data_IF_806111584060
#
_entry.id   IF_806111584060
#
_cell.length_a   1.000
_cell.length_b   1.000
_cell.length_c   1.000
_cell.angle_alpha   90.00
_cell.angle_beta   90.00
_cell.angle_gamma   90.00
#
_symmetry.space_group_name_H-M   'P 1'
#
loop_
_entity.id
_entity.type
_entity.pdbx_description
1 polymer ?
#
# COMPACT_ATOMS: atom_id res chain seq x y z
N UNK A 1 -61.62 11.73 30.87
CA UNK A 1 -62.51 11.92 30.33
C UNK A 1 -62.25 9.99 29.45
N UNK A 2 -62.79 9.10 29.43
CA UNK A 2 -64.29 8.54 29.23
C UNK A 2 -64.35 8.23 27.36
N UNK A 3 -63.98 7.65 26.37
CA UNK A 3 -65.18 6.48 25.57
C UNK A 3 -64.14 5.51 25.45
N UNK A 4 -64.07 4.17 24.89
CA UNK A 4 -65.42 3.09 24.97
C UNK A 4 -66.05 2.65 23.60
N UNK A 5 -65.91 1.80 23.72
CA UNK A 5 -66.68 0.33 23.44
C UNK A 5 -66.39 -0.60 22.50
N UNK A 6 -66.84 -1.49 22.77
CA UNK A 6 -67.34 -2.75 21.88
C UNK A 6 -66.00 -4.24 21.28
N UNK A 7 -66.13 -4.95 20.80
CA UNK A 7 -67.36 -6.04 20.74
C UNK A 7 -67.75 -5.62 19.23
N UNK A 8 -67.63 -7.26 18.98
CA UNK A 8 -68.20 -8.54 19.36
C UNK A 8 -67.89 -10.18 18.61
N UNK A 9 -67.51 -10.95 18.91
CA UNK A 9 -68.15 -12.13 18.18
C UNK A 9 -67.67 -12.96 16.66
N UNK A 10 -67.57 -14.02 15.95
CA UNK A 10 -67.98 -15.10 16.02
C UNK A 10 -67.67 -16.51 15.62
N UNK A 11 -67.59 -17.77 15.17
CA UNK A 11 -68.05 -18.75 15.90
C UNK A 11 -67.92 -20.43 15.57
N UNK A 12 -68.07 -21.48 15.69
CA UNK A 12 -68.93 -22.08 16.75
C UNK A 12 -68.40 -23.84 16.81
N UNK A 13 -69.05 -24.60 17.52
CA UNK A 13 -68.93 -26.08 17.33
C UNK A 13 -68.05 -26.86 17.15
N UNK A 14 -68.05 -28.30 17.66
CA UNK A 14 -69.03 -29.08 18.81
C UNK A 14 -68.14 -30.69 18.47
N UNK A 15 -68.16 -31.42 19.88
CA UNK A 15 -68.43 -31.96 21.00
C UNK A 15 -67.68 -32.95 21.70
N UNK A 16 -67.10 -33.39 22.80
CA UNK A 16 -67.47 -34.50 24.30
C UNK A 16 -68.38 -35.58 22.82
N UNK A 17 -67.69 -36.67 24.35
CA UNK A 17 -67.94 -36.81 25.90
C UNK A 17 -66.87 -37.66 26.72
N UNK A 18 -67.12 -37.51 27.93
CA UNK A 18 -66.15 -38.57 29.26
C UNK A 18 -66.58 -39.72 29.53
N UNK A 19 -65.71 -39.66 30.59
CA UNK A 19 -65.23 -40.41 32.31
C UNK A 19 -65.94 -42.10 31.56
N UNK A 20 -65.57 -43.12 32.78
CA UNK A 20 -64.77 -43.23 33.89
C UNK A 20 -64.85 -44.83 34.65
N UNK A 21 -64.45 -45.70 35.48
CA UNK A 21 -64.64 -46.45 36.70
C UNK A 21 -64.75 -47.64 36.74
N UNK A 22 -63.47 -48.10 37.49
CA UNK A 22 -63.48 -49.71 37.81
C UNK A 22 -64.23 -50.94 37.42
N UNK A 23 -63.93 -51.84 36.76
CA UNK A 23 -64.24 -53.01 36.97
C UNK A 23 -63.09 -54.72 36.88
N UNK A 24 -62.72 -55.13 38.11
CA UNK A 24 -62.68 -57.21 38.40
C UNK A 24 -62.51 -57.78 37.44
N UNK A 25 -61.58 -58.66 37.01
CA UNK A 25 -61.74 -60.16 37.00
C UNK A 25 -60.73 -60.55 36.03
N UNK A 26 -59.63 -62.00 36.42
CA UNK A 26 -59.01 -62.96 36.01
C UNK A 26 -57.76 -63.10 35.49
N UNK A 27 -56.60 -63.06 35.58
CA UNK A 27 -56.28 -65.23 35.17
C UNK A 27 -55.50 -64.95 34.23
N UNK A 28 -54.43 -65.93 33.82
CA UNK A 28 -53.87 -66.50 34.67
C UNK A 28 -52.56 -66.44 34.71
N UNK A 29 -51.67 -67.08 35.63
CA UNK A 29 -50.43 -68.00 35.68
C UNK A 29 -49.60 -68.28 34.15
N UNK A 30 -48.60 -68.88 34.86
CA UNK A 30 -47.81 -69.59 35.69
C UNK A 30 -46.14 -69.35 35.68
N UNK A 31 -45.61 -69.58 37.27
CA UNK A 31 -44.23 -69.66 37.39
C UNK A 31 -43.27 -68.60 37.40
N UNK A 32 -42.45 -68.64 38.51
CA UNK A 32 -42.39 -69.69 39.75
C UNK A 32 -40.76 -69.68 40.17
N UNK A 33 -41.05 -69.29 41.59
CA UNK A 33 -40.23 -69.48 43.05
C UNK A 33 -38.57 -69.58 42.53
N UNK A 34 -37.93 -68.15 43.27
CA UNK A 34 -36.45 -68.23 44.07
C UNK A 34 -36.62 -69.69 45.47
N UNK A 35 -35.88 -70.20 45.87
CA UNK A 35 -34.27 -69.44 46.16
C UNK A 35 -32.77 -69.83 46.38
N UNK A 36 -32.18 -68.76 46.23
CA UNK A 36 -31.36 -69.02 47.35
C UNK A 36 -30.15 -69.67 46.57
N UNK A 37 -28.71 -70.18 47.31
CA UNK A 37 -28.35 -69.12 48.47
C UNK A 37 -26.27 -69.24 48.21
N UNK A 38 -25.57 -68.22 48.67
CA UNK A 38 -24.41 -68.27 48.95
C UNK A 38 -23.18 -68.89 48.18
N UNK A 39 -22.69 -68.84 47.43
CA UNK A 39 -21.35 -69.33 47.41
C UNK A 39 -19.82 -68.30 46.60
N UNK A 40 -19.04 -68.03 46.82
CA UNK A 40 -17.84 -66.91 46.80
C UNK A 40 -17.29 -67.44 45.99
N UNK A 41 -16.96 -67.01 44.09
CA UNK A 41 -15.93 -67.11 43.44
C UNK A 41 -16.01 -65.37 42.83
N UNK A 42 -14.32 -65.02 42.73
CA UNK A 42 -14.17 -63.26 42.11
C UNK A 42 -13.83 -63.94 40.67
N UNK A 43 -14.58 -63.62 39.70
CA UNK A 43 -13.96 -63.31 38.46
C UNK A 43 -13.81 -61.68 37.88
N UNK A 44 -12.81 -61.66 37.56
CA UNK A 44 -12.61 -60.53 37.26
C UNK A 44 -13.43 -59.70 35.88
N UNK A 45 -14.07 -58.85 36.01
CA UNK A 45 -14.57 -57.90 34.78
C UNK A 45 -13.25 -56.78 34.73
N UNK A 46 -12.83 -56.70 33.33
CA UNK A 46 -11.92 -56.06 32.65
C UNK A 46 -12.03 -54.48 32.69
N UNK A 47 -11.34 -53.61 32.75
CA UNK A 47 -11.66 -52.26 33.24
C UNK A 47 -12.53 -52.10 31.97
N UNK A 48 -12.25 -52.43 30.48
CA UNK A 48 -12.69 -52.41 29.52
C UNK A 48 -14.92 -52.00 28.99
N UNK A 49 -15.21 -53.26 30.08
CA UNK A 49 -16.09 -53.47 30.22
C UNK A 49 -17.42 -52.57 31.47
N UNK A 50 -16.38 -52.08 32.10
CA UNK A 50 -16.79 -50.43 33.39
C UNK A 50 -17.07 -49.43 32.27
N UNK A 51 -16.04 -49.60 31.37
CA UNK A 51 -15.94 -48.10 30.33
C UNK A 51 -16.85 -48.20 29.87
N UNK A 52 -17.12 -48.94 29.04
CA UNK A 52 -18.83 -49.22 27.90
C UNK A 52 -19.99 -48.92 28.71
N UNK A 53 -20.11 -49.42 29.78
CA UNK A 53 -21.07 -49.92 30.78
C UNK A 53 -21.60 -47.79 31.57
N UNK A 54 -20.41 -47.15 31.50
CA UNK A 54 -20.38 -45.50 31.69
C UNK A 54 -21.17 -45.22 30.50
N UNK A 55 -20.39 -44.76 29.43
CA UNK A 55 -20.52 -44.72 27.87
C UNK A 55 -21.80 -44.56 27.40
N UNK A 56 -22.56 -45.67 27.82
CA UNK A 56 -23.88 -46.17 27.67
C UNK A 56 -25.20 -45.41 28.54
N UNK A 57 -24.93 -45.11 29.70
CA UNK A 57 -25.57 -44.38 30.57
C UNK A 57 -25.55 -43.40 30.94
N UNK A 58 -24.65 -42.56 30.42
CA UNK A 58 -24.06 -40.70 30.14
C UNK A 58 -24.56 -40.85 28.79
N UNK A 59 -24.97 -40.06 28.08
CA UNK A 59 -25.42 -40.09 26.34
C UNK A 59 -24.65 -38.92 25.91
N UNK A 60 -24.48 -39.30 24.59
CA UNK A 60 -23.32 -39.04 24.04
C UNK A 60 -22.61 -37.38 24.11
N UNK A 61 -23.24 -36.12 24.84
CA UNK A 61 -22.72 -35.12 24.95
C UNK A 61 -21.36 -35.49 26.05
N UNK A 62 -21.05 -35.99 27.01
CA UNK A 62 -20.09 -36.54 27.84
C UNK A 62 -18.71 -36.77 26.72
N UNK A 63 -18.72 -37.08 25.89
CA UNK A 63 -17.59 -37.60 24.63
C UNK A 63 -17.18 -36.37 23.90
N UNK A 64 -18.32 -35.85 23.14
CA UNK A 64 -18.10 -34.33 22.80
C UNK A 64 -17.56 -33.59 23.57
N UNK A 65 -17.95 -33.28 24.97
CA UNK A 65 -17.56 -32.54 25.58
C UNK A 65 -16.05 -32.74 26.19
N UNK A 66 -15.40 -34.05 26.11
CA UNK A 66 -14.25 -34.49 26.56
C UNK A 66 -13.34 -34.07 25.12
N UNK A 67 -13.56 -34.14 23.95
CA UNK A 67 -13.21 -34.15 22.98
C UNK A 67 -13.13 -32.68 22.53
N UNK A 68 -13.82 -31.28 22.92
CA UNK A 68 -13.42 -30.15 22.93
C UNK A 68 -12.95 -29.66 23.59
N UNK A 69 -12.77 -29.99 24.81
CA UNK A 69 -12.08 -29.33 25.87
C UNK A 69 -10.62 -30.37 25.74
N UNK A 70 -10.41 -31.54 25.37
CA UNK A 70 -8.78 -31.69 24.51
C UNK A 70 -8.56 -30.85 23.22
N UNK A 71 -9.50 -30.60 22.45
CA UNK A 71 -9.14 -29.86 21.16
C UNK A 71 -9.27 -27.94 21.99
N UNK A 72 -9.77 -27.77 23.17
CA UNK A 72 -8.76 -26.46 23.67
C UNK A 72 -7.59 -26.17 24.11
N UNK A 73 -7.61 -27.25 25.04
CA UNK A 73 -5.71 -27.42 25.97
C UNK A 73 -4.94 -27.83 24.59
N UNK A 74 -5.41 -28.44 23.91
CA UNK A 74 -4.30 -28.45 22.10
C UNK A 74 -4.30 -27.18 21.62
N UNK A 75 -5.03 -26.63 21.34
CA UNK A 75 -4.86 -24.89 21.01
C UNK A 75 -4.41 -24.09 21.76
N UNK A 76 -4.79 -24.08 22.91
CA UNK A 76 -4.24 -23.19 23.74
C UNK A 76 -2.40 -23.82 23.84
N UNK A 77 -2.10 -24.85 24.13
CA UNK A 77 -1.05 -24.92 23.95
C UNK A 77 -0.15 -24.88 22.41
N UNK A 78 -1.20 -24.96 21.58
CA UNK A 78 -0.26 -24.42 20.09
C UNK A 78 -0.42 -22.74 20.18
N UNK A 79 -1.37 -22.01 20.74
CA UNK A 79 -0.87 -20.77 20.72
C UNK A 79 0.14 -20.53 21.82
N UNK A 80 0.30 -20.79 23.05
CA UNK A 80 1.12 -20.56 23.78
C UNK A 80 2.86 -20.97 23.27
N UNK A 81 3.41 -22.17 22.72
CA UNK A 81 3.88 -22.66 21.85
C UNK A 81 4.60 -21.45 20.79
N UNK A 82 3.80 -20.72 20.59
CA UNK A 82 4.31 -19.78 19.37
C UNK A 82 4.27 -18.23 20.02
N UNK A 83 4.42 -17.94 21.32
CA UNK A 83 4.47 -16.76 22.16
C UNK A 83 6.08 -17.47 22.75
N UNK A 84 6.31 -18.10 22.85
CA UNK A 84 7.74 -18.56 23.22
C UNK A 84 9.02 -18.73 22.58
N UNK A 85 9.10 -18.78 20.97
CA UNK A 85 9.89 -18.41 20.22
C UNK A 85 10.52 -16.82 19.62
N UNK A 86 11.41 -16.61 20.82
CA UNK A 86 11.82 -14.76 20.17
C UNK A 86 13.07 -14.59 20.41
N UNK A 87 13.63 -14.46 20.42
CA UNK A 87 15.49 -14.12 19.84
C UNK A 87 16.17 -15.60 19.46
N UNK A 88 17.04 -15.39 18.15
CA UNK A 88 18.11 -14.28 17.75
C UNK A 88 18.41 -14.50 16.02
N UNK A 89 19.43 -13.72 15.70
CA UNK A 89 19.70 -13.60 14.27
C UNK A 89 18.59 -13.02 13.34
N UNK A 90 19.67 -12.75 12.18
CA UNK A 90 18.84 -11.81 11.16
C UNK A 90 18.67 -12.03 9.96
N UNK A 91 17.72 -11.20 9.39
CA UNK A 91 17.64 -10.63 7.92
C UNK A 91 17.72 -11.90 6.46
N UNK A 92 17.04 -12.85 7.06
CA UNK A 92 16.87 -13.91 6.15
C UNK A 92 15.44 -14.91 5.64
N UNK A 93 14.69 -13.89 6.51
CA UNK A 93 12.86 -15.01 6.62
C UNK A 93 11.68 -14.06 6.33
N UNK A 94 11.38 -13.92 5.02
CA UNK A 94 10.09 -13.12 5.10
C UNK A 94 8.99 -14.02 4.55
N UNK A 95 9.30 -15.42 4.22
CA UNK A 95 8.33 -16.79 3.71
C UNK A 95 7.16 -16.84 4.51
N UNK A 96 7.57 -16.71 5.79
CA UNK A 96 6.42 -17.42 6.77
C UNK A 96 4.95 -16.93 6.59
N UNK A 97 4.78 -15.83 6.26
CA UNK A 97 3.56 -15.46 6.32
C UNK A 97 2.60 -15.66 4.76
N UNK A 98 3.01 -16.06 3.89
CA UNK A 98 2.34 -16.13 2.50
C UNK A 98 1.60 -17.91 2.25
N UNK A 99 1.57 -18.49 3.08
CA UNK A 99 1.01 -19.58 3.10
C UNK A 99 -0.58 -19.44 3.60
N UNK A 100 -0.58 -18.40 3.83
CA UNK A 100 -2.44 -18.34 4.18
C UNK A 100 -3.63 -18.34 2.63
N UNK A 101 -2.82 -17.85 1.70
CA UNK A 101 -3.11 -17.55 0.31
C UNK A 101 -2.25 -18.51 -0.69
N UNK A 102 -2.91 -20.05 -0.83
CA UNK A 102 -2.09 -20.81 -1.29
C UNK A 102 -1.27 -20.99 -2.70
N UNK A 103 -0.01 -19.90 -2.73
CA UNK A 103 0.64 -19.88 -3.73
C UNK A 103 2.23 -19.76 -3.37
N UNK A 104 2.12 -21.41 -3.37
CA UNK A 104 3.45 -21.97 -3.53
C UNK A 104 4.13 -22.09 -5.07
N UNK A 105 4.74 -20.77 -5.16
CA UNK A 105 5.20 -20.02 -6.33
C UNK A 105 6.69 -20.26 -6.10
N UNK A 106 7.56 -20.91 -7.05
CA UNK A 106 8.86 -21.08 -6.96
C UNK A 106 9.32 -19.41 -7.71
N UNK A 107 10.18 -19.04 -6.84
CA UNK A 107 10.46 -17.83 -7.02
C UNK A 107 10.96 -17.35 -8.76
N UNK A 108 10.31 -17.11 -8.97
CA UNK A 108 10.69 -16.37 -10.75
C UNK A 108 10.74 -15.11 -10.49
N UNK A 109 12.37 -14.23 -10.07
CA UNK A 109 12.37 -13.12 -9.71
C UNK A 109 12.10 -12.12 -10.81
N UNK A 110 11.63 -12.62 -12.10
CA UNK A 110 11.50 -11.93 -13.26
C UNK A 110 9.56 -11.86 -13.14
N UNK A 111 9.17 -10.60 -13.52
CA UNK A 111 7.54 -11.10 -14.18
C UNK A 111 6.63 -11.60 -13.01
N UNK A 112 6.94 -12.43 -11.82
CA UNK A 112 5.56 -12.83 -11.42
C UNK A 112 5.19 -12.60 -9.88
N UNK A 113 5.27 -10.58 -9.96
CA UNK A 113 4.93 -9.84 -9.29
C UNK A 113 5.73 -9.37 -8.18
N UNK A 114 6.56 -8.32 -8.31
CA UNK A 114 7.09 -7.73 -6.61
C UNK A 114 7.43 -6.42 -6.67
N UNK A 115 7.89 -5.90 -6.07
CA UNK A 115 8.22 -4.46 -6.04
C UNK A 115 9.54 -3.80 -6.84
N UNK A 116 9.36 -3.25 -8.14
CA UNK A 116 10.55 -2.49 -8.95
C UNK A 116 11.19 -1.51 -8.32
N UNK A 117 12.30 -0.92 -8.08
CA UNK A 117 12.75 -0.36 -7.74
C UNK A 117 14.45 0.31 -8.55
N UNK A 118 14.94 1.79 -8.56
CA UNK A 118 15.88 2.15 -9.04
C UNK A 118 16.98 1.74 -8.33
N UNK A 119 17.83 1.40 -8.57
CA UNK A 119 19.33 0.68 -8.06
C UNK A 119 19.91 2.07 -7.31
N UNK A 120 20.00 2.44 -6.13
CA UNK A 120 20.87 3.26 -5.36
C UNK A 120 22.13 2.94 -5.42
N UNK A 121 23.03 3.75 -5.58
CA UNK A 121 24.50 4.00 -5.85
C UNK A 121 25.18 3.13 -4.53
N UNK A 122 25.93 1.63 -4.90
CA UNK A 122 26.19 0.99 -3.37
C UNK A 122 25.71 0.31 -2.84
N UNK A 123 23.98 0.72 -2.98
CA UNK A 123 22.91 -0.25 -2.25
C UNK A 123 22.86 0.92 -1.25
N UNK A 124 22.46 1.85 -1.03
CA UNK A 124 22.44 2.86 -0.24
C UNK A 124 21.24 3.16 0.11
N UNK A 125 20.42 3.57 1.14
CA UNK A 125 19.35 3.51 1.67
C UNK A 125 19.01 5.24 2.31
N UNK A 126 17.48 5.57 2.78
CA UNK A 126 17.58 6.59 3.95
C UNK A 126 18.21 5.99 5.27
N UNK A 127 18.41 7.47 5.57
CA UNK A 127 19.15 7.51 7.29
C UNK A 127 18.31 7.16 8.57
N UNK A 128 16.91 7.13 8.34
CA UNK A 128 15.44 7.13 8.88
C UNK A 128 14.66 5.86 8.92
N UNK A 129 14.45 5.17 9.96
CA UNK A 129 14.08 3.89 9.94
C UNK A 129 12.56 3.85 10.20
N UNK A 130 12.04 2.70 10.57
CA UNK A 130 10.82 2.23 10.53
C UNK A 130 10.13 2.67 12.34
N UNK A 131 10.70 3.42 13.26
CA UNK A 131 10.69 3.44 14.65
C UNK A 131 10.92 5.06 14.33
N UNK A 132 11.55 5.92 13.18
CA UNK A 132 10.99 7.54 13.19
C UNK A 132 9.92 7.28 12.33
N UNK A 133 9.68 6.68 11.36
CA UNK A 133 8.46 7.03 10.70
C UNK A 133 7.16 6.57 11.49
N UNK A 134 7.07 5.64 12.68
CA UNK A 134 6.63 5.63 13.77
C UNK A 134 6.20 6.84 14.36
N UNK A 135 7.02 7.69 14.75
CA UNK A 135 7.26 8.94 15.85
C UNK A 135 6.56 9.63 14.62
N UNK A 136 7.33 9.73 13.48
CA UNK A 136 6.47 10.63 12.77
C UNK A 136 4.94 10.48 12.40
N UNK A 137 4.26 9.81 12.78
CA UNK A 137 2.97 9.40 12.25
C UNK A 137 2.58 9.68 13.80
N UNK A 138 2.42 9.77 15.45
CA UNK A 138 2.64 9.86 16.43
C UNK A 138 2.14 11.41 16.67
N UNK A 139 3.16 12.48 15.69
CA UNK A 139 3.23 13.84 15.48
C UNK A 139 2.44 14.12 14.54
N UNK A 140 2.07 13.69 13.20
CA UNK A 140 1.59 14.26 12.38
C UNK A 140 0.14 14.12 12.00
N UNK A 141 -0.15 13.01 12.83
CA UNK A 141 -1.73 12.72 12.96
C UNK A 141 -2.88 14.14 13.52
N UNK A 142 -2.13 15.20 14.43
CA UNK A 142 -2.84 15.88 15.22
C UNK A 142 -2.67 16.68 14.22
N UNK A 143 -1.75 16.91 13.54
CA UNK A 143 -1.28 18.18 12.31
C UNK A 143 -2.33 17.79 11.24
N UNK A 144 -2.43 16.62 10.92
CA UNK A 144 -3.63 16.55 9.83
C UNK A 144 -5.02 16.74 9.91
N UNK A 145 -5.08 16.42 11.34
CA UNK A 145 -6.35 16.72 11.55
C UNK A 145 -6.79 18.07 11.49
N UNK A 146 -5.86 19.73 11.55
CA UNK A 146 -6.03 20.65 11.36
C UNK A 146 -6.27 21.23 9.70
N UNK A 147 -6.14 20.35 9.07
CA UNK A 147 -5.77 20.82 7.98
C UNK A 147 -7.05 21.41 6.87
N UNK A 148 -6.69 22.69 6.47
CA UNK A 148 -7.91 23.49 5.51
C UNK A 148 -8.98 22.68 4.87
N UNK A 149 -7.98 21.45 3.98
CA UNK A 149 -8.73 21.28 2.42
C UNK A 149 -9.13 19.89 3.44
N UNK A 150 -10.37 19.65 4.09
CA UNK A 150 -10.87 18.48 4.98
C UNK A 150 -11.20 17.46 3.22
N UNK A 151 -11.10 17.56 2.42
CA UNK A 151 -11.45 16.61 1.31
C UNK A 151 -10.45 17.28 0.00
N UNK A 152 -9.75 16.34 -0.04
CA UNK A 152 -8.81 16.81 -1.30
C UNK A 152 -9.10 16.68 -2.45
N UNK A 153 -9.82 15.78 -2.65
CA UNK A 153 -10.36 15.43 -4.11
C UNK A 153 -9.41 15.51 -5.30
N UNK A 154 -8.51 14.87 -6.05
CA UNK A 154 -8.05 15.03 -7.17
C UNK A 154 -6.55 15.83 -6.54
N UNK A 155 -5.71 15.79 -5.19
CA UNK A 155 -4.65 15.81 -4.84
C UNK A 155 -4.07 14.73 -3.86
N UNK A 156 -3.16 14.84 -2.93
CA UNK A 156 -2.66 14.28 -2.20
C UNK A 156 -3.90 13.78 -1.13
N UNK A 157 -3.46 12.69 -0.37
CA UNK A 157 -4.45 11.91 0.43
C UNK A 157 -3.25 12.10 1.54
N UNK A 158 -3.62 11.22 2.43
CA UNK A 158 -3.15 10.68 4.29
C UNK A 158 -1.76 10.59 4.06
N UNK A 159 -1.38 9.29 3.13
CA UNK A 159 -0.13 9.10 3.16
C UNK A 159 1.06 9.59 2.37
N UNK A 160 0.60 10.41 1.39
CA UNK A 160 1.54 11.41 0.49
C UNK A 160 1.56 12.63 1.45
N UNK A 161 0.71 13.30 2.05
CA UNK A 161 1.06 14.41 2.96
C UNK A 161 2.23 13.78 4.05
N UNK A 162 1.40 13.03 4.62
CA UNK A 162 2.75 12.61 5.71
C UNK A 162 4.00 11.86 5.58
N UNK A 163 4.29 11.68 4.10
CA UNK A 163 5.23 11.45 3.73
C UNK A 163 5.99 12.74 3.13
N UNK A 164 5.35 13.35 2.47
CA UNK A 164 6.45 15.10 2.70
C UNK A 164 6.46 15.83 3.32
N UNK A 165 5.88 16.00 4.81
CA UNK A 165 6.05 16.41 5.49
C UNK A 165 7.58 15.57 6.74
N UNK A 166 6.90 14.17 6.76
CA UNK A 166 8.32 13.96 7.16
C UNK A 166 9.08 14.24 6.59
N UNK A 167 9.86 14.14 5.41
CA UNK A 167 10.85 14.18 4.37
C UNK A 167 11.54 15.56 5.03
N UNK A 168 10.55 16.56 4.51
CA UNK A 168 10.88 17.63 4.86
C UNK A 168 11.25 18.21 6.58
N UNK A 169 10.54 17.61 7.55
CA UNK A 169 10.70 17.29 8.76
C UNK A 169 12.50 16.94 9.31
N UNK A 170 13.15 15.60 8.09
CA UNK A 170 13.75 15.13 8.64
C UNK A 170 15.43 16.05 7.87
N UNK A 171 14.95 16.31 6.85
CA UNK A 171 16.43 17.77 6.14
C UNK A 171 16.02 18.93 6.30
N UNK A 172 15.43 18.97 6.77
CA UNK A 172 15.35 20.65 7.58
C UNK A 172 16.16 21.74 6.84
N UNK A 173 15.71 21.90 5.16
CA UNK A 173 16.03 22.50 4.05
C UNK A 173 15.65 24.30 4.47
N UNK A 174 16.58 25.03 3.75
CA UNK A 174 16.56 26.44 4.19
C UNK A 174 15.95 26.80 2.91
N UNK A 175 15.10 26.12 1.73
CA UNK A 175 14.25 26.93 1.19
C UNK A 175 13.78 25.33 0.41
N UNK A 176 12.20 25.44 0.68
CA UNK A 176 11.02 24.30 0.15
C UNK A 176 11.13 25.09 -1.61
N UNK A 177 11.12 24.12 -2.69
CA UNK A 177 10.67 24.85 -3.79
C UNK A 177 9.01 23.63 -4.16
N UNK A 178 8.33 23.63 -4.60
CA UNK A 178 7.18 23.33 -5.08
C UNK A 178 6.41 23.44 -6.57
N UNK A 179 6.19 22.29 -7.55
CA UNK A 179 5.88 22.53 -8.66
C UNK A 179 4.83 22.25 -9.06
N UNK A 180 3.73 22.37 -9.12
CA UNK A 180 2.25 22.00 -8.78
C UNK A 180 1.88 22.30 -7.38
N UNK A 181 0.93 23.46 -7.29
CA UNK A 181 0.53 24.12 -6.38
C UNK A 181 -1.24 23.70 -5.70
N UNK A 182 -1.51 23.12 -7.04
CA UNK A 182 -3.10 23.02 -6.80
C UNK A 182 -4.03 23.70 -6.05
N UNK A 183 -4.74 23.25 -5.20
CA UNK A 183 -5.41 24.35 -4.04
C UNK A 183 -4.57 24.74 -2.69
N UNK A 184 -3.48 24.54 -3.37
CA UNK A 184 -2.22 24.62 -1.60
C UNK A 184 -2.33 23.58 -0.57
N UNK A 185 -2.70 22.59 -1.20
CA UNK A 185 -2.54 21.32 0.14
C UNK A 185 -0.69 21.33 0.69
N UNK A 186 -0.07 20.61 -0.74
CA UNK A 186 0.98 20.48 -0.48
C UNK A 186 1.69 21.86 0.31
N UNK A 187 1.29 23.08 -0.38
CA UNK A 187 1.97 24.34 0.39
C UNK A 187 1.86 24.33 1.97
N UNK A 188 0.75 23.86 1.95
CA UNK A 188 0.36 23.96 3.67
C UNK A 188 0.78 23.07 4.46
N UNK A 189 1.17 21.61 3.88
CA UNK A 189 1.91 20.92 4.26
C UNK A 189 3.66 20.80 4.80
N UNK A 190 4.04 22.05 3.74
CA UNK A 190 5.54 22.29 3.70
C UNK A 190 5.62 23.18 4.49
N UNK A 191 4.48 23.82 5.05
CA UNK A 191 4.27 25.15 5.94
C UNK A 191 4.31 24.38 7.40
N UNK A 192 3.42 23.16 7.57
CA UNK A 192 3.76 22.73 8.70
C UNK A 192 4.75 22.01 9.44
N UNK A 193 5.46 21.53 8.24
CA UNK A 193 6.48 20.54 7.98
C UNK A 193 7.80 22.03 9.01
N UNK A 194 8.15 23.49 8.23
CA UNK A 194 8.69 24.00 8.59
C UNK A 194 8.26 25.40 8.44
N UNK A 195 7.90 26.49 9.96
CA UNK A 195 7.08 27.04 10.07
C UNK A 195 7.83 28.06 9.53
N UNK A 196 8.97 28.08 9.57
CA UNK A 196 9.44 29.90 9.42
C UNK A 196 10.25 29.58 7.61
N UNK A 197 10.36 28.51 7.09
CA UNK A 197 11.19 28.41 5.99
C UNK A 197 10.28 29.15 4.81
N UNK A 198 11.20 29.59 3.60
CA UNK A 198 10.76 30.13 2.59
C UNK A 198 10.29 29.18 1.78
N UNK A 199 9.29 29.40 0.85
CA UNK A 199 8.35 28.46 -0.10
C UNK A 199 8.69 29.21 -1.32
N UNK A 200 8.88 28.83 -2.33
CA UNK A 200 8.54 29.01 -3.83
C UNK A 200 7.75 27.96 -4.06
N UNK A 201 6.55 28.69 -4.72
CA UNK A 201 5.88 27.68 -5.73
C UNK A 201 5.72 28.36 -7.31
N UNK A 202 5.85 26.78 -7.94
CA UNK A 202 5.75 27.25 -9.65
C UNK A 202 4.25 26.49 -9.49
N UNK A 203 3.15 27.13 -10.20
CA UNK A 203 1.76 26.29 -10.64
C UNK A 203 1.06 27.51 -11.90
N UNK A 204 0.47 27.05 -12.77
CA UNK A 204 0.11 27.46 -13.67
C UNK A 204 -1.40 28.41 -13.37
N UNK A 205 -1.98 28.11 -12.21
CA UNK A 205 -3.23 28.80 -11.52
C UNK A 205 -2.69 28.94 -9.79
N UNK A 206 -2.50 30.00 -9.25
CA UNK A 206 -2.94 30.73 -7.97
C UNK A 206 -3.95 29.80 -7.18
N UNK A 207 -3.56 29.21 -5.80
CA UNK A 207 -4.84 28.56 -5.26
C UNK A 207 -5.54 28.92 -4.69
N UNK A 208 -5.61 30.51 -4.79
CA UNK A 208 -6.50 31.47 -4.47
C UNK A 208 -7.82 31.44 -5.55
N UNK A 209 -7.56 31.05 -6.94
CA UNK A 209 -8.55 30.69 -7.84
C UNK A 209 -8.87 29.69 -7.67
N UNK A 210 -9.12 28.96 -6.67
CA UNK A 210 -10.00 27.61 -6.37
C UNK A 210 -11.10 27.59 -4.69
N UNK A 211 -10.92 28.87 -4.29
CA UNK A 211 -11.45 29.17 -3.16
C UNK A 211 -12.88 29.72 -3.48
N UNK A 212 -13.03 30.38 -4.84
CA UNK A 212 -14.60 30.36 -5.14
C UNK A 212 -15.19 28.66 -5.75
N UNK A 213 -14.79 27.78 -5.70
CA UNK A 213 -14.95 26.59 -6.03
C UNK A 213 -15.41 25.45 -4.17
N UNK A 214 -14.80 25.78 -3.69
CA UNK A 214 -14.63 24.88 -2.16
C UNK A 214 -13.07 25.77 -1.35
N UNK A 215 -12.78 25.05 -0.32
CA UNK A 215 -11.55 25.06 0.51
C UNK A 215 -10.26 25.22 -0.56
N UNK A 216 -9.58 25.84 -0.08
CA UNK A 216 -8.21 25.93 -0.88
C UNK A 216 -7.11 26.57 0.27
N UNK A 217 -6.03 26.78 0.21
CA UNK A 217 -5.33 27.61 0.86
C UNK A 217 -3.72 27.97 0.29
N UNK A 218 -3.86 29.53 0.99
CA UNK A 218 -2.84 30.31 0.35
C UNK A 218 -1.74 30.62 1.49
N UNK A 219 -0.38 30.05 1.21
CA UNK A 219 0.62 30.84 2.42
C UNK A 219 0.92 32.29 2.12
N UNK A 220 0.70 32.92 3.07
CA UNK A 220 1.23 34.50 3.17
C UNK A 220 2.78 34.66 2.80
N UNK A 221 3.73 33.74 3.14
CA UNK A 221 4.89 33.96 2.77
C UNK A 221 5.81 32.70 2.12
N UNK A 222 4.82 32.50 0.98
CA UNK A 222 4.94 31.62 -0.11
C UNK A 222 5.39 32.68 -1.47
N UNK A 223 6.76 32.67 -2.24
CA UNK A 223 6.76 33.10 -3.65
C UNK A 223 6.28 32.42 -4.37
N UNK A 224 4.71 33.01 -4.75
CA UNK A 224 4.11 32.38 -6.18
C UNK A 224 4.48 33.23 -6.96
N UNK A 225 5.00 31.41 -8.46
CA UNK A 225 4.81 32.22 -9.76
C UNK A 225 3.68 31.29 -10.57
N UNK A 226 3.14 32.06 -10.66
CA UNK A 226 1.65 31.55 -11.41
C UNK A 226 0.52 32.91 -12.49
N UNK A 227 0.15 31.93 -13.02
CA UNK A 227 -0.85 33.05 -13.89
C UNK A 227 -0.23 33.77 -15.23
N UNK A 228 0.15 34.59 -15.03
CA UNK A 228 0.85 36.11 -15.78
C UNK A 228 2.42 35.38 -15.86
N UNK A 229 2.94 35.25 -14.12
CA UNK A 229 4.12 35.58 -13.63
C UNK A 229 4.67 33.87 -13.68
N UNK A 230 4.04 32.89 -14.15
CA UNK A 230 3.39 31.45 -14.44
C UNK A 230 5.35 30.95 -14.94
N UNK A 231 6.25 30.78 -14.72
CA UNK A 231 7.48 30.05 -15.20
C UNK A 231 7.76 28.41 -15.13
N UNK A 232 8.03 27.45 -15.65
CA UNK A 232 8.07 26.25 -16.09
C UNK A 232 9.69 26.00 -15.18
N UNK A 233 9.44 25.01 -14.34
CA UNK A 233 10.76 24.68 -13.44
C UNK A 233 12.07 24.62 -14.18
N UNK A 234 12.00 23.67 -15.57
CA UNK A 234 13.32 23.71 -16.58
C UNK A 234 13.25 25.53 -16.84
N UNK A 235 13.25 26.28 -16.96
CA UNK A 235 12.91 27.94 -17.51
C UNK A 235 13.19 28.37 -16.83
N UNK A 236 13.00 28.29 -15.24
CA UNK A 236 13.81 29.16 -13.80
C UNK A 236 14.84 30.12 -13.84
N UNK A 237 15.02 30.62 -13.53
CA UNK A 237 16.32 31.27 -13.69
C UNK A 237 16.54 31.01 -12.00
N UNK A 238 17.29 29.93 -11.56
CA UNK A 238 17.39 29.33 -10.05
C UNK A 238 18.57 29.79 -10.03
N UNK A 239 19.50 30.57 -10.01
CA UNK A 239 20.79 31.71 -10.02
C UNK A 239 19.99 33.31 -8.99
N UNK A 240 19.31 33.48 -9.91
CA UNK A 240 18.39 34.57 -9.30
C UNK A 240 17.47 34.34 -8.12
N UNK A 241 16.24 33.32 -8.63
CA UNK A 241 15.78 33.01 -7.16
C UNK A 241 16.50 32.59 -5.60
N UNK A 242 17.61 31.16 -5.90
CA UNK A 242 18.11 31.48 -4.82
C UNK A 242 19.06 32.33 -4.68
N UNK A 243 19.89 33.22 -5.28
CA UNK A 243 20.26 34.45 -4.39
C UNK A 243 19.25 35.59 -3.81
N UNK A 244 17.77 35.75 -4.18
CA UNK A 244 16.57 36.54 -3.78
C UNK A 244 16.52 36.25 -2.64
N UNK A 245 16.30 34.47 -1.89
CA UNK A 245 16.25 33.75 -1.11
C UNK A 245 17.48 33.59 -0.03
N UNK A 246 18.50 34.45 -0.21
CA UNK A 246 20.25 34.23 0.40
C UNK A 246 20.58 32.34 0.22
N UNK A 247 20.19 31.64 -0.35
CA UNK A 247 20.82 30.30 -0.63
C UNK A 247 22.06 30.49 -1.65
N UNK A 248 23.01 29.74 -0.65
CA UNK A 248 24.67 29.62 -1.30
C UNK A 248 24.78 28.26 -1.48
N UNK A 249 24.22 27.02 -0.40
CA UNK A 249 24.14 25.59 -1.01
C UNK A 249 22.66 25.10 -1.45
N UNK A 250 23.02 24.65 -2.54
CA UNK A 250 21.78 24.09 -3.43
C UNK A 250 21.64 22.09 -2.74
N UNK A 251 22.81 21.78 -2.34
CA UNK A 251 21.90 20.45 -0.97
C UNK A 251 21.17 21.31 0.10
N UNK A 252 21.17 22.38 0.25
CA UNK A 252 20.07 22.44 1.46
C UNK A 252 18.44 22.96 1.24
N UNK A 253 18.43 22.81 -0.45
CA UNK A 253 16.89 22.59 -0.81
C UNK A 253 16.12 21.18 -1.36
N UNK A 254 15.23 20.97 -0.48
CA UNK A 254 13.82 20.22 -1.03
C UNK A 254 13.34 20.84 -1.95
N UNK A 255 12.79 19.98 -3.54
CA UNK A 255 12.22 20.33 -4.56
C UNK A 255 11.14 19.03 -4.08
N UNK A 256 9.91 19.94 -4.63
CA UNK A 256 8.39 18.72 -4.61
C UNK A 256 8.00 18.83 -6.03
N UNK A 257 7.33 17.94 -6.47
CA UNK A 257 7.00 17.93 -8.04
C UNK A 257 6.01 16.90 -7.72
N UNK A 258 4.66 17.87 -8.29
CA UNK A 258 2.94 17.54 -8.03
C UNK A 258 2.32 18.06 -8.93
N UNK A 259 2.97 18.13 -10.36
CA UNK A 259 2.79 19.00 -11.02
C UNK A 259 2.27 18.08 -12.59
N UNK A 260 2.29 16.10 -12.26
CA UNK A 260 2.33 15.81 -13.68
C UNK A 260 3.17 15.54 -14.70
N UNK A 261 4.05 16.12 -14.59
CA UNK A 261 5.43 16.36 -15.70
C UNK A 261 5.89 15.02 -15.49
N UNK A 262 6.72 14.11 -16.62
CA UNK A 262 7.39 13.59 -16.93
C UNK A 262 8.93 13.38 -15.95
N UNK A 263 8.83 12.40 -15.44
CA UNK A 263 9.58 12.83 -14.18
C UNK A 263 11.71 12.52 -14.23
N UNK A 264 11.31 11.85 -15.30
CA UNK A 264 12.65 12.00 -16.37
C UNK A 264 13.20 12.98 -16.71
N UNK A 265 12.05 13.97 -16.95
CA UNK A 265 12.40 15.62 -17.68
C UNK A 265 12.72 16.66 -16.71
N UNK A 266 11.89 15.91 -15.37
CA UNK A 266 12.08 17.02 -14.10
C UNK A 266 13.13 16.42 -13.04
N UNK A 267 13.69 15.67 -13.07
CA UNK A 267 15.34 14.93 -13.00
C UNK A 267 16.21 15.74 -13.65
N UNK A 268 16.32 15.85 -14.94
CA UNK A 268 17.35 16.01 -15.68
C UNK A 268 17.09 17.55 -15.35
N UNK A 269 16.40 18.57 -15.26
CA UNK A 269 16.19 19.74 -15.06
C UNK A 269 16.51 20.47 -13.64
N UNK A 270 16.48 19.31 -12.77
CA UNK A 270 16.91 19.41 -11.49
C UNK A 270 18.32 19.21 -10.86
N UNK A 271 18.82 18.10 -11.72
CA UNK A 271 20.24 18.07 -12.01
C UNK A 271 20.51 19.41 -12.58
N UNK A 272 20.42 19.62 -14.09
CA UNK A 272 20.80 21.17 -14.55
C UNK A 272 20.60 21.98 -13.62
N UNK A 273 19.78 22.19 -12.65
CA UNK A 273 19.43 23.25 -11.68
C UNK A 273 21.01 23.03 -10.64
N UNK A 274 21.12 21.71 -10.36
CA UNK A 274 22.29 21.61 -9.26
C UNK A 274 21.57 21.16 -8.03
N UNK A 275 20.13 20.97 -7.95
CA UNK A 275 19.87 20.52 -6.42
C UNK A 275 20.17 19.35 -6.26
N UNK A 276 20.45 18.76 -5.36
CA UNK A 276 20.35 17.43 -4.36
C UNK A 276 18.77 16.61 -3.99
N UNK A 277 17.90 17.01 -3.27
CA UNK A 277 17.27 16.60 -2.11
C UNK A 277 15.63 16.94 -3.53
N UNK A 278 15.35 15.46 -4.09
CA UNK A 278 13.65 15.47 -4.69
C UNK A 278 12.92 14.63 -3.86
N UNK A 279 11.87 15.21 -3.85
CA UNK A 279 10.35 14.13 -3.96
C UNK A 279 9.00 14.19 -4.86
N UNK A 280 8.71 13.55 -5.32
CA UNK A 280 8.01 13.35 -6.55
C UNK A 280 6.63 12.58 -5.88
N UNK A 281 5.87 13.09 -6.25
CA UNK A 281 4.55 12.82 -6.06
C UNK A 281 4.14 11.45 -7.30
N UNK A 282 2.98 11.08 -7.12
CA UNK A 282 2.43 9.89 -8.19
C UNK A 282 3.83 9.38 -9.20
N UNK A 283 3.86 8.86 -8.39
CA UNK A 283 5.34 7.55 -8.84
C UNK A 283 4.84 6.21 -9.57
N UNK A 284 4.34 6.26 -10.30
CA UNK A 284 3.18 5.19 -10.93
C UNK A 284 3.71 4.30 -11.04
N UNK A 285 3.21 2.88 -11.14
CA UNK A 285 3.33 1.56 -11.07
C UNK A 285 3.10 1.42 -12.66
N UNK A 286 4.00 0.34 -13.05
CA UNK A 286 3.94 0.02 -14.77
C UNK A 286 2.87 -0.23 -15.57
N UNK A 287 2.24 0.33 -16.34
CA UNK A 287 0.84 0.42 -17.12
C UNK A 287 0.26 1.42 -16.80
N UNK A 288 0.45 2.39 -15.70
CA UNK A 288 -0.51 3.25 -15.42
C UNK A 288 -0.04 4.33 -15.44
N UNK A 289 -0.67 5.91 -14.32
CA UNK A 289 -0.97 6.93 -14.60
C UNK A 289 -0.99 7.77 -16.45
N UNK A 290 -0.56 9.24 -15.70
CA UNK A 290 -0.29 10.30 -16.83
C UNK A 290 0.57 10.49 -17.02
N UNK A 291 1.86 9.83 -16.59
CA UNK A 291 3.34 10.64 -16.92
C UNK A 291 3.96 9.75 -16.68
N UNK A 292 5.48 9.94 -17.38
CA UNK A 292 6.15 8.25 -17.01
C UNK A 292 7.18 8.74 -16.29
N UNK A 293 7.07 7.46 -14.98
CA UNK A 293 7.29 8.15 -13.70
C UNK A 293 8.91 7.41 -13.26
N UNK A 294 9.60 7.30 -12.63
CA UNK A 294 10.88 7.31 -12.35
C UNK A 294 10.80 5.18 -11.48
N UNK A 295 9.91 5.17 -11.44
CA UNK A 295 9.04 3.45 -11.24
C UNK A 295 9.01 2.74 -12.08
N UNK A 296 8.71 3.75 -13.17
CA UNK A 296 7.98 2.93 -14.98
C UNK A 296 9.90 2.93 -15.69
N UNK A 297 10.64 4.22 -15.36
CA UNK A 297 11.65 3.87 -15.86
C UNK A 297 12.86 2.52 -15.78
N UNK A 298 12.83 2.18 -13.91
CA UNK A 298 13.37 1.37 -13.64
C UNK A 298 12.94 -0.42 -13.04
N UNK A 299 11.34 0.03 -13.70
CA UNK A 299 10.95 -1.17 -14.05
C UNK A 299 11.56 -1.73 -15.26
N UNK A 300 12.52 -3.16 -14.78
CA UNK A 300 13.62 -3.44 -15.92
C UNK A 300 14.32 -5.16 -15.31
N UNK A 301 14.00 -5.89 -16.49
CA UNK A 301 14.30 -7.73 -15.99
C UNK A 301 15.70 -7.55 -15.13
N UNK A 302 16.60 -7.00 -15.13
CA UNK A 302 17.34 -7.08 -13.96
C UNK A 302 17.42 -6.30 -12.72
N UNK A 303 15.91 -5.99 -12.64
CA UNK A 303 14.97 -5.85 -11.13
C UNK A 303 14.38 -6.53 -10.36
N UNK A 304 14.80 -6.88 -9.51
CA UNK A 304 13.98 -8.21 -8.44
C UNK A 304 12.46 -7.56 -8.63
N UNK A 305 10.95 -8.17 -9.34
CA UNK A 305 9.99 -7.92 -9.31
C UNK A 305 9.69 -7.30 -10.21
N UNK A 306 10.74 -6.72 -11.26
CA UNK A 306 10.94 -5.48 -12.31
C UNK A 306 11.00 -6.54 -13.91
N UNK A 307 10.42 -6.16 -14.70
CA UNK A 307 9.95 -6.66 -15.89
C UNK A 307 9.01 -7.62 -16.02
N UNK A 308 8.38 -7.79 -16.74
CA UNK A 308 6.89 -8.52 -17.56
C UNK A 308 6.49 -9.18 -18.26
N UNK A 309 6.02 -10.09 -18.14
CA UNK A 309 5.94 -10.92 -19.56
C UNK A 309 4.36 -10.42 -20.33
N UNK A 310 4.25 -10.18 -20.95
CA UNK A 310 3.15 -9.71 -22.17
C UNK A 310 2.44 -11.26 -22.93
N UNK A 311 2.56 -12.58 -22.34
CA UNK A 311 2.14 -13.79 -23.12
C UNK A 311 0.86 -14.00 -21.99
N UNK A 312 -0.18 -14.12 -22.68
CA UNK A 312 -1.18 -14.01 -22.04
C UNK A 312 -2.07 -15.19 -21.29
N UNK A 313 -1.53 -16.38 -21.45
CA UNK A 313 -1.17 -17.70 -20.91
C UNK A 313 -0.17 -17.84 -19.66
N UNK A 314 1.18 -16.76 -19.84
CA UNK A 314 1.47 -16.36 -18.51
C UNK A 314 1.22 -16.55 -17.05
N UNK A 315 1.87 -16.87 -15.86
CA UNK A 315 1.59 -16.81 -14.49
C UNK A 315 1.31 -15.55 -14.69
N UNK A 316 2.33 -14.89 -14.99
CA UNK A 316 2.11 -13.23 -14.75
C UNK A 316 0.54 -12.80 -14.83
N UNK A 317 0.13 -13.27 -16.26
CA UNK A 317 -1.24 -12.70 -16.80
C UNK A 317 -2.54 -13.55 -15.79
N UNK A 318 -2.15 -14.54 -15.13
CA UNK A 318 -3.00 -15.53 -14.37
C UNK A 318 -3.18 -14.66 -13.19
N UNK A 319 -2.42 -14.26 -12.31
CA UNK A 319 -1.89 -13.47 -10.93
C UNK A 319 -2.69 -12.06 -11.28
N UNK A 320 -2.11 -11.12 -12.11
CA UNK A 320 -2.83 -10.06 -12.43
C UNK A 320 -4.14 -10.08 -13.08
N UNK A 321 -4.67 -10.63 -13.28
CA UNK A 321 -6.13 -10.95 -13.74
C UNK A 321 -6.93 -11.46 -12.30
N UNK A 322 -6.29 -11.95 -11.36
CA UNK A 322 -6.80 -12.18 -10.05
C UNK A 322 -6.74 -10.69 -9.30
N UNK A 323 -5.89 -9.92 -9.18
CA UNK A 323 -5.83 -8.94 -8.28
C UNK A 323 -6.51 -7.76 -9.08
N UNK A 324 -6.99 -7.16 -9.98
CA UNK A 324 -7.44 -6.28 -11.18
C UNK A 324 -8.73 -6.62 -10.77
N UNK A 325 -9.50 -7.45 -9.58
CA UNK A 325 -10.76 -7.56 -8.99
C UNK A 325 -10.95 -7.42 -8.01
N UNK A 326 -9.53 -6.68 -7.31
CA UNK A 326 -9.74 -5.99 -6.05
C UNK A 326 -8.89 -5.04 -5.69
N UNK A 327 -7.97 -4.28 -6.81
CA UNK A 327 -7.01 -3.18 -6.26
C UNK A 327 -7.24 -2.04 -7.74
N UNK A 328 -7.56 -1.20 -7.56
CA UNK A 328 -8.19 -0.08 -8.60
C UNK A 328 -7.05 -0.02 -9.55
N UNK A 329 -5.60 0.15 -9.68
CA UNK A 329 -4.89 0.39 -10.19
C UNK A 329 -3.57 -1.06 -10.30
N UNK A 330 -4.46 -2.18 -10.18
CA UNK A 330 -3.53 -3.56 -10.91
C UNK A 330 -4.34 -3.69 -11.89
N UNK A 331 -3.36 -3.17 -12.78
CA UNK A 331 -3.44 -3.56 -14.30
C UNK A 331 -3.29 -5.29 -14.48
N UNK A 332 -4.27 -5.48 -16.03
CA UNK A 332 -3.95 -6.86 -16.50
C UNK A 332 -3.19 -6.97 -17.72
N UNK A 333 -2.62 -8.00 -18.00
CA UNK A 333 -1.48 -8.29 -19.49
C UNK A 333 -1.95 -7.67 -20.21
N UNK A 334 -3.51 -7.03 -20.73
CA UNK A 334 -3.61 -6.47 -22.20
C UNK A 334 -4.03 -4.86 -21.33
N UNK A 335 -4.05 -4.28 -20.44
CA UNK A 335 -3.75 -2.97 -19.87
C UNK A 335 -1.92 -2.76 -19.94
N UNK A 336 -1.16 -3.66 -19.90
CA UNK A 336 0.16 -3.62 -19.35
C UNK A 336 0.81 -3.06 -20.78
N UNK A 337 0.66 -4.47 -21.52
CA UNK A 337 1.13 -4.65 -23.07
C UNK A 337 0.78 -3.94 -24.10
N UNK A 338 1.51 -3.01 -25.09
CA UNK A 338 1.49 -2.56 -25.68
C UNK A 338 2.12 -3.85 -27.17
N UNK A 339 1.40 -3.10 -28.27
CA UNK A 339 2.27 -3.87 -29.74
C UNK A 339 3.77 -3.94 -29.30
N UNK A 340 4.15 -4.63 -29.89
CA UNK A 340 5.58 -5.64 -29.46
C UNK A 340 6.06 -5.47 -28.12
N UNK A 341 5.64 -6.29 -27.59
CA UNK A 341 5.28 -6.89 -26.10
C UNK A 341 6.01 -5.67 -25.03
N UNK A 342 5.43 -4.55 -25.26
CA UNK A 342 6.01 -2.86 -25.03
C UNK A 342 5.41 -2.97 -23.62
N UNK A 343 5.46 -3.32 -22.45
CA UNK A 343 5.00 -3.72 -20.99
C UNK A 343 5.94 -1.86 -20.56
N UNK A 344 6.67 -1.60 -20.89
CA UNK A 344 7.51 -0.45 -19.76
C UNK A 344 6.63 0.92 -20.10
N UNK A 345 6.71 2.09 -19.37
CA UNK A 345 5.86 3.07 -19.02
C UNK A 345 4.37 2.81 -19.00
N UNK A 346 3.39 3.24 -20.26
CA UNK A 346 2.32 2.77 -20.33
C UNK A 346 2.48 2.02 -21.72
N UNK A 347 2.15 0.64 -21.80
CA UNK A 347 2.42 0.40 -23.06
C UNK A 347 3.29 0.59 -24.09
N UNK A 348 4.42 0.83 -23.91
CA UNK A 348 5.67 1.56 -24.41
C UNK A 348 5.53 3.00 -24.64
N UNK A 349 4.69 3.55 -24.10
CA UNK A 349 4.28 4.94 -24.50
C UNK A 349 4.83 5.71 -23.05
N UNK A 350 5.87 6.90 -23.60
CA UNK A 350 6.45 7.62 -22.35
C UNK A 350 5.87 8.99 -22.50
N UNK A 351 4.58 8.97 -21.53
CA UNK A 351 3.94 10.02 -21.02
C UNK A 351 4.51 11.35 -20.25
N UNK A 352 3.93 12.55 -20.69
CA UNK A 352 4.10 13.83 -20.22
C UNK A 352 2.60 15.07 -20.16
N UNK A 353 2.88 15.63 -19.16
CA UNK A 353 1.71 16.63 -19.42
C UNK A 353 0.15 16.44 -18.90
N UNK A 354 0.48 15.61 -17.71
CA UNK A 354 -1.30 14.99 -17.63
C UNK A 354 -1.68 14.42 -19.23
N UNK A 355 -1.24 13.38 -19.51
CA UNK A 355 -0.82 11.98 -20.41
C UNK A 355 -2.10 13.08 -21.77
N UNK A 356 -1.54 14.04 -22.32
CA UNK A 356 -2.12 15.54 -22.96
C UNK A 356 -0.47 15.02 -24.21
N UNK A 357 0.49 14.42 -23.63
CA UNK A 357 1.69 14.26 -24.79
C UNK A 357 2.53 13.15 -24.28
N UNK A 358 2.03 11.66 -25.44
CA UNK A 358 2.03 10.53 -25.51
C UNK A 358 3.49 10.61 -26.46
N UNK A 359 4.46 9.72 -25.76
CA UNK A 359 5.60 9.38 -26.83
C UNK A 359 5.95 7.95 -26.78
N UNK A 360 5.75 7.26 -27.94
CA UNK A 360 6.53 5.87 -27.92
C UNK A 360 7.67 5.97 -28.02
N UNK A 361 8.29 4.66 -26.71
CA UNK A 361 9.68 4.92 -27.07
C UNK A 361 9.69 3.16 -26.74
N UNK A 362 11.43 3.15 -28.01
CA UNK A 362 11.50 1.53 -27.56
C UNK A 362 12.69 1.27 -26.63
N UNK A 363 12.16 -0.51 -26.30
CA UNK A 363 12.87 -0.97 -25.60
C UNK A 363 14.45 -0.08 -25.09
N UNK A 364 14.79 -0.07 -26.24
CA UNK A 364 16.49 0.50 -26.20
C UNK A 364 16.70 1.79 -25.52
N UNK A 365 15.92 2.81 -25.72
CA UNK A 365 15.29 4.00 -24.91
C UNK A 365 14.91 4.11 -23.74
N UNK A 366 14.11 3.24 -23.24
CA UNK A 366 13.96 2.61 -22.48
C UNK A 366 14.54 1.98 -21.42
N UNK A 367 15.59 1.59 -21.78
CA UNK A 367 16.58 0.93 -21.13
C UNK A 367 17.93 1.91 -20.76
N UNK A 368 17.98 3.15 -22.06
CA UNK A 368 18.95 3.65 -21.73
C UNK A 368 18.66 4.85 -21.10
N UNK A 369 17.61 5.22 -20.53
CA UNK A 369 17.04 6.04 -19.66
C UNK A 369 17.25 5.75 -18.34
N UNK A 370 16.90 4.24 -18.54
CA UNK A 370 17.31 3.66 -16.91
C UNK A 370 18.77 3.79 -16.11
N UNK A 371 19.42 3.47 -17.15
CA UNK A 371 21.20 3.48 -16.93
C UNK A 371 20.97 4.64 -16.40
N UNK A 372 20.32 6.00 -17.03
CA UNK A 372 20.99 7.41 -16.74
C UNK A 372 19.93 7.52 -15.78
N UNK A 373 19.18 6.72 -15.13
CA UNK A 373 18.37 7.20 -13.70
C UNK A 373 19.52 6.72 -12.72
N UNK A 374 19.65 5.38 -12.68
CA UNK A 374 20.69 4.70 -11.79
C UNK A 374 22.26 5.78 -11.55
N UNK A 375 22.53 6.12 -12.86
CA UNK A 375 23.97 6.91 -13.08
C UNK A 375 23.58 8.05 -12.85
N UNK A 376 22.72 8.86 -11.85
CA UNK A 376 23.08 9.84 -11.27
C UNK A 376 22.16 10.04 -9.86
N UNK A 377 21.65 8.74 -9.33
CA UNK A 377 20.92 8.45 -7.76
C UNK A 377 22.15 8.16 -6.98
N UNK A 378 22.17 8.54 -6.00
CA UNK A 378 22.79 8.36 -4.45
C UNK A 378 22.03 7.58 -3.52
N UNK A 379 20.68 8.03 -3.35
CA UNK A 379 19.55 7.44 -2.64
C UNK A 379 18.13 7.13 -3.61
N UNK A 380 17.13 6.31 -3.76
CA UNK A 380 16.27 6.37 -4.23
C UNK A 380 15.39 5.53 -3.24
N UNK A 381 14.53 6.07 -2.59
CA UNK A 381 13.34 5.23 -1.87
C UNK A 381 11.91 6.00 -2.04
N UNK A 382 11.05 4.76 -2.37
CA UNK A 382 9.60 4.67 -1.92
C UNK A 382 9.01 5.08 -0.63
N UNK A 383 8.10 5.58 -0.68
CA UNK A 383 7.57 5.80 0.78
C UNK A 383 6.55 4.68 1.14
N UNK A 384 6.32 3.72 2.09
CA UNK A 384 5.44 3.08 2.53
C UNK A 384 4.10 3.40 2.74
N UNK A 385 3.16 2.89 2.25
CA UNK A 385 1.65 3.10 2.50
C UNK A 385 1.71 3.40 4.26
N UNK A 386 0.47 4.25 5.05
CA UNK A 386 0.94 4.26 6.31
C UNK A 386 0.41 3.06 7.19
N UNK A 387 -0.86 2.47 6.40
CA UNK A 387 -1.26 1.54 6.83
C UNK A 387 -1.98 0.37 6.00
N UNK A 388 -2.03 -0.70 6.13
CA UNK A 388 -2.45 -2.07 5.17
C UNK A 388 -4.01 -1.64 5.05
N UNK A 389 -4.58 -2.37 3.95
CA UNK A 389 -5.54 -1.90 3.30
C UNK A 389 -6.91 -2.64 4.08
N UNK A 390 -6.26 -3.54 5.32
CA UNK A 390 -7.35 -4.38 6.35
C UNK A 390 -7.47 -3.00 7.35
N UNK A 391 -7.04 -1.82 7.50
CA UNK A 391 -6.79 -1.15 8.37
C UNK A 391 -7.61 0.18 8.00
N UNK A 392 -6.95 1.15 6.84
CA UNK A 392 -7.47 1.54 6.36
C UNK A 392 -8.60 1.77 4.97
N UNK A 393 -9.19 0.70 4.08
CA UNK A 393 -9.97 0.11 3.47
C UNK A 393 -9.61 0.84 1.66
N UNK A 394 -8.41 0.97 2.04
CA UNK A 394 -7.87 1.69 0.47
C UNK A 394 -8.37 0.68 -0.31
N UNK A 395 -8.61 0.78 -1.71
CA UNK A 395 -8.64 -0.11 -2.97
C UNK A 395 -7.69 0.53 -3.46
N UNK A 396 -7.09 1.35 -3.72
CA UNK A 396 -6.42 2.21 -5.05
C UNK A 396 -4.96 1.15 -5.61
N UNK A 397 -4.06 1.35 -4.31
CA UNK A 397 -2.90 0.26 -5.28
C UNK A 397 -3.19 -0.97 -4.63
N UNK A 398 -1.87 -1.87 -5.37
CA UNK A 398 -2.20 -3.18 -5.53
C UNK A 398 -0.78 -3.60 -4.53
N UNK A 399 -0.75 -4.62 -3.02
CA UNK A 399 0.33 -4.46 -2.12
C UNK A 399 1.11 -5.27 -2.84
N UNK A 400 1.14 -6.23 -3.24
CA UNK A 400 1.92 -7.06 -4.20
C UNK A 400 3.16 -6.54 -5.16
N UNK A 401 2.67 -5.03 -5.30
CA UNK A 401 3.32 -4.17 -5.59
C UNK A 401 4.15 -3.07 -5.18
N UNK A 402 3.55 -3.04 -3.65
CA UNK A 402 4.39 -1.80 -2.96
C UNK A 402 5.26 -2.74 -1.68
N UNK A 403 5.84 -1.49 -0.88
CA UNK A 403 6.57 -2.03 0.34
C UNK A 403 5.82 -2.57 1.49
N UNK A 404 6.03 -2.69 2.24
CA UNK A 404 5.06 -3.21 3.72
C UNK A 404 4.70 -2.01 4.12
N UNK A 405 3.48 -1.76 4.84
CA UNK A 405 3.53 -0.38 5.08
C UNK A 405 3.60 -0.31 6.46
N UNK A 406 3.73 0.85 6.73
CA UNK A 406 4.38 1.29 8.24
C UNK A 406 3.12 0.72 9.63
N UNK A 407 1.88 0.35 9.73
CA UNK A 407 0.85 -0.51 10.38
C UNK A 407 1.22 -1.39 9.68
N UNK A 408 1.26 -2.91 9.72
CA UNK A 408 0.50 -3.53 8.98
C UNK A 408 -0.94 -4.15 9.18
N UNK A 409 -1.29 -5.10 8.17
CA UNK A 409 -2.29 -5.34 8.59
C UNK A 409 -2.85 -6.25 9.70
N UNK A 410 -4.07 -6.25 10.18
CA UNK A 410 -4.10 -6.74 11.57
C UNK A 410 -3.37 -5.93 12.93
N UNK A 411 -2.63 -4.91 12.72
CA UNK A 411 -2.42 -4.16 14.20
C UNK A 411 -3.56 -3.05 14.53
N UNK A 412 -4.60 -3.22 14.52
CA UNK A 412 -5.61 -2.58 14.54
C UNK A 412 -5.14 -1.37 15.80
N UNK A 413 -4.82 -2.30 17.30
CA UNK A 413 -4.73 -1.61 18.46
C UNK A 413 -3.61 -0.42 18.52
N UNK A 414 -2.47 -0.59 17.06
CA UNK A 414 -1.53 0.48 16.81
C UNK A 414 -2.03 1.60 15.82
N UNK A 415 -2.81 1.02 15.21
CA UNK A 415 -3.56 2.26 14.19
C UNK A 415 -4.60 3.07 15.28
N UNK A 416 -5.27 2.45 16.01
CA UNK A 416 -6.12 3.16 17.32
C UNK A 416 -5.32 4.41 17.76
N UNK A 417 -4.37 3.74 18.28
CA UNK A 417 -2.93 4.17 19.21
C UNK A 417 -2.70 5.52 18.62
N UNK A 418 -2.10 5.67 17.15
CA UNK A 418 -1.66 6.21 16.41
C UNK A 418 -2.39 7.40 16.11
N UNK A 419 -3.79 6.94 16.55
CA UNK A 419 -5.25 8.26 16.10
C UNK A 419 -5.62 7.86 14.40
N UNK A 420 -5.21 7.67 14.18
CA UNK A 420 -5.02 7.43 12.49
C UNK A 420 -6.97 6.62 12.09
N UNK A 421 -7.31 5.38 12.96
CA UNK A 421 -9.07 5.39 13.08
C UNK A 421 -9.92 6.15 13.48
N UNK A 422 -9.23 7.79 13.52
CA UNK A 422 -10.43 8.84 14.04
C UNK A 422 -10.88 9.45 12.46
N UNK A 423 -9.89 9.17 11.43
CA UNK A 423 -9.89 9.75 10.02
C UNK A 423 -11.13 9.20 9.34
N UNK A 424 -12.14 9.77 8.44
CA UNK A 424 -12.66 9.08 7.38
C UNK A 424 -11.61 8.24 6.38
N UNK A 425 -12.29 7.36 6.32
CA UNK A 425 -11.09 6.16 4.93
C UNK A 425 -10.92 6.68 3.74
N UNK A 426 -11.62 7.46 3.08
CA UNK A 426 -10.95 8.12 2.27
C UNK A 426 -10.20 9.05 1.93
N UNK A 427 -9.75 9.53 3.25
CA UNK A 427 -8.07 10.48 2.65
C UNK A 427 -6.90 9.20 2.55
N UNK A 428 -8.03 7.91 2.98
CA UNK A 428 -6.38 7.30 2.62
C UNK A 428 -6.52 6.65 0.88
N UNK A 429 -7.52 6.67 0.51
CA UNK A 429 -8.02 5.92 -0.74
C UNK A 429 -7.13 7.24 -1.44
N UNK A 430 -5.92 7.04 -1.58
CA UNK A 430 -5.24 8.26 -1.90
C UNK A 430 -3.85 7.60 -2.92
N UNK A 431 -3.04 6.88 -2.04
CA UNK A 431 -1.80 6.64 -2.69
C UNK A 431 -1.64 5.93 -4.08
N UNK A 432 -0.94 6.18 -4.28
CA UNK A 432 -0.26 5.76 -5.52
C UNK A 432 1.40 6.25 -5.91
N UNK A 433 2.32 5.88 -4.98
CA UNK A 433 3.59 5.90 -4.62
C UNK A 433 4.48 7.24 -4.63
N UNK A 434 4.72 7.71 -3.71
CA UNK A 434 5.99 8.69 -3.59
C UNK A 434 7.00 8.60 -3.26
N UNK A 435 7.94 9.27 -3.81
CA UNK A 435 9.09 8.74 -3.98
C UNK A 435 10.72 9.88 -3.50
N UNK A 436 11.34 9.45 -2.27
CA UNK A 436 12.15 10.53 -2.36
C UNK A 436 13.71 10.23 -2.84
N UNK A 437 14.36 11.12 -3.57
CA UNK A 437 15.88 10.87 -4.16
C UNK A 437 16.82 11.65 -3.95
N UNK A 438 17.56 11.32 -3.38
CA UNK A 438 19.14 12.01 -2.76
C UNK A 438 19.85 11.88 -4.47
N UNK A 439 20.23 13.15 -5.39
CA UNK A 439 21.24 12.92 -6.19
C UNK A 439 22.52 12.85 -5.88
N UNK A 440 24.03 12.12 -6.85
CA UNK A 440 24.98 12.64 -6.84
C UNK A 440 25.62 14.23 -6.45
N UNK A 441 26.43 14.51 -5.61
CA UNK A 441 27.42 15.42 -5.94
C UNK A 441 28.01 15.31 -6.37
N UNK A 442 27.60 15.69 -7.83
CA UNK A 442 28.28 15.23 -9.29
C UNK A 442 29.63 16.78 -9.43
N UNK A 443 30.76 16.28 -9.02
CA UNK A 443 31.95 17.44 -8.77
C UNK A 443 32.14 18.25 -10.18
N UNK A 444 31.59 17.68 -11.29
CA UNK A 444 31.72 18.38 -12.40
C UNK A 444 30.56 18.33 -13.21
N UNK A 445 29.84 19.26 -14.43
CA UNK A 445 28.88 18.83 -15.00
C UNK A 445 29.04 17.78 -15.87
N UNK A 446 27.51 16.74 -16.23
CA UNK A 446 27.38 16.12 -17.09
C UNK A 446 27.57 16.89 -18.41
N UNK A 447 28.46 16.72 -19.34
CA UNK A 447 29.21 16.66 -20.50
C UNK A 447 28.10 15.29 -21.48
N UNK A 448 27.02 15.76 -21.76
CA UNK A 448 25.98 15.05 -22.78
C UNK A 448 27.26 14.38 -23.42
N UNK A 449 27.66 13.74 -23.59
CA UNK A 449 27.86 13.18 -24.90
C UNK A 449 26.82 12.30 -25.94
N UNK A 450 26.30 13.49 -26.95
CA UNK A 450 25.46 13.32 -27.52
C UNK A 450 26.37 12.91 -28.94
N UNK A 451 25.83 11.20 -29.23
CA UNK A 451 26.68 10.41 -30.04
C UNK A 451 25.95 10.70 -31.58
N UNK A 452 26.11 11.82 -32.32
CA UNK A 452 25.93 12.02 -33.41
C UNK A 452 26.94 11.24 -34.15
N UNK A 453 26.37 10.32 -35.09
CA UNK A 453 27.16 9.14 -35.62
C UNK A 453 27.09 9.74 -37.12
N UNK A 454 28.11 10.77 -37.36
CA UNK A 454 28.64 10.55 -38.49
C UNK A 454 29.67 9.31 -39.18
N UNK A 455 28.78 9.02 -40.15
CA UNK A 455 29.42 7.76 -40.55
C UNK A 455 30.80 8.22 -41.54
N UNK A 456 32.36 8.43 -40.97
CA UNK A 456 33.25 8.41 -42.03
C UNK A 456 33.86 6.99 -42.45
N UNK A 457 33.38 7.27 -44.07
CA UNK A 457 33.69 6.15 -44.93
C UNK A 457 35.25 6.33 -45.16
N UNK A 458 35.72 4.84 -44.65
CA UNK A 458 37.75 4.25 -44.84
C UNK A 458 37.92 4.67 -46.47
N UNK A 459 38.62 5.41 -46.58
CA UNK A 459 39.34 6.06 -47.57
C UNK A 459 40.09 4.13 -48.26
N UNK A 460 40.58 4.04 -48.92
CA UNK A 460 41.42 2.85 -49.17
C UNK A 460 42.59 3.74 -49.17
N UNK A 461 43.89 3.04 -48.82
CA UNK A 461 45.40 3.36 -48.66
C UNK A 461 45.55 1.97 -49.85
N UNK A 462 46.50 2.14 -50.77
CA UNK A 462 46.95 1.24 -51.84
C UNK A 462 48.51 0.35 -51.34
N UNK A 463 48.38 -0.49 -51.17
CA UNK A 463 49.66 -1.60 -51.07
C UNK A 463 50.38 -1.05 -52.68
N UNK A 464 51.61 -1.13 -52.23
CA UNK A 464 52.86 -1.39 -53.27
C UNK A 464 52.77 -2.39 -54.23
#
# INVERSE_FOLDING_TARGET
MTKVNKMLERALSIRRPPHAVEGVGAAEDDGGDEPGDVSKTRKHMSIAVRVTNYLTRTGYFWPIVVIGLVIVIVSSVIIHSRDLVCISASSSDHISRLRFFGFDALESDFGSLGVPWCRSKHGKTVEWTYKDLLRGLEEFVPIYEMRPIKNNMHGMGFDHSFGLWFITQWLKPELMIESGAFKGHSTWILRQAMPDTPIVSLSPRHPEKYLKKGPAYVDGNCTYFTGKDFVDFGSMDWGRVLRKHGITDRSRVLVFFDDHQNELKRLKQALKAGFKHLVFEDNYDTGTGDHYSLRQICDQFYIRGGGHSCFKDSDEARIRFRRRKFWEKAVDVEELCGPGEAWWGVRGEMRDDFNHSNKAISYAEHFTNSRFVESVLDVYWELPPVAGPSLTHQTRYDPARTSAPIVEDGRYRLFQRLGLSRFDTSVFNGYTQMVYLQLLHLKFPVVLIVFRGKRSVPKRYGVV
#
